data_IF_300722476417
#
_entry.id   IF_300722476417
#
_cell.length_a   1.000
_cell.length_b   1.000
_cell.length_c   1.000
_cell.angle_alpha   90.00
_cell.angle_beta   90.00
_cell.angle_gamma   90.00
#
_symmetry.space_group_name_H-M   'P 1'
#
loop_
_entity.id
_entity.type
_entity.pdbx_description
1 polymer ?
#
# COMPACT_ATOMS: atom_id res chain seq x y z
N UNK A 1 -22.82 15.62 -15.31
CA UNK A 1 -22.23 14.11 -15.23
C UNK A 1 -21.15 14.32 -14.83
N UNK A 2 -19.93 15.43 -14.59
CA UNK A 2 -18.60 15.22 -13.73
C UNK A 2 -18.91 15.12 -12.25
N UNK A 3 -20.20 16.22 -11.79
CA UNK A 3 -20.64 16.68 -10.56
C UNK A 3 -21.17 15.39 -10.02
N UNK A 4 -21.88 14.37 -10.70
CA UNK A 4 -22.52 12.60 -9.99
C UNK A 4 -21.56 11.98 -10.00
N UNK A 5 -20.42 11.76 -11.17
CA UNK A 5 -18.97 11.01 -10.54
C UNK A 5 -18.75 11.17 -9.38
N UNK A 6 -18.41 12.63 -9.16
CA UNK A 6 -17.54 13.08 -8.10
C UNK A 6 -18.62 12.55 -6.20
N UNK A 7 -19.51 12.75 -6.77
CA UNK A 7 -20.61 12.66 -5.16
C UNK A 7 -20.83 11.27 -5.35
N UNK A 8 -21.40 10.42 -6.63
CA UNK A 8 -20.44 8.76 -6.05
C UNK A 8 -19.48 8.32 -5.67
N UNK A 9 -18.13 8.96 -6.42
CA UNK A 9 -16.64 8.55 -5.97
C UNK A 9 -16.66 9.47 -3.99
N UNK A 10 -17.25 10.31 -4.02
CA UNK A 10 -16.80 10.94 -2.61
C UNK A 10 -18.08 10.38 -1.59
N UNK A 11 -19.17 9.84 -1.92
CA UNK A 11 -20.10 8.77 -1.18
C UNK A 11 -19.58 7.41 -0.45
N UNK A 12 -18.17 6.94 -1.14
CA UNK A 12 -17.81 5.43 -1.41
C UNK A 12 -16.61 5.57 -0.30
N UNK A 13 -16.54 4.67 0.15
CA UNK A 13 -14.61 5.02 1.40
C UNK A 13 -14.24 3.63 0.77
N UNK A 14 -13.94 3.70 -1.04
CA UNK A 14 -13.58 2.43 -1.20
C UNK A 14 -12.22 2.86 -1.69
N UNK A 15 -10.91 2.20 -1.05
CA UNK A 15 -10.06 2.12 -0.86
C UNK A 15 -9.49 1.82 -2.36
N UNK A 16 -10.11 0.86 -3.13
CA UNK A 16 -9.63 0.65 -4.48
C UNK A 16 -9.18 1.65 -5.43
N UNK A 17 -10.36 2.87 -5.63
CA UNK A 17 -10.49 3.91 -6.46
C UNK A 17 -9.53 4.69 -6.33
N UNK A 18 -9.19 5.31 -4.47
CA UNK A 18 -8.28 6.00 -4.30
C UNK A 18 -6.86 5.37 -4.50
N UNK A 19 -6.37 4.08 -4.38
CA UNK A 19 -5.37 3.39 -4.95
C UNK A 19 -4.84 3.26 -6.27
N UNK A 20 -6.16 2.75 -7.39
CA UNK A 20 -5.79 3.54 -8.84
C UNK A 20 -5.29 4.95 -9.14
N UNK A 21 -5.82 5.96 -8.32
CA UNK A 21 -5.68 6.91 -8.86
C UNK A 21 -4.71 7.83 -7.94
N UNK A 22 -4.04 7.16 -6.97
CA UNK A 22 -2.64 7.45 -6.68
C UNK A 22 -1.56 6.55 -7.58
N UNK A 23 -1.59 5.70 -8.09
CA UNK A 23 -0.96 4.91 -8.73
C UNK A 23 -0.65 5.77 -10.38
N UNK A 24 -2.02 6.36 -10.47
CA UNK A 24 -1.53 7.11 -12.08
C UNK A 24 -1.04 8.19 -11.50
N UNK A 25 -1.21 8.42 -10.54
CA UNK A 25 -0.79 10.14 -10.29
C UNK A 25 0.98 10.04 -10.47
N UNK A 26 1.43 9.02 -9.65
CA UNK A 26 2.60 8.49 -8.73
C UNK A 26 3.78 8.00 -10.20
N UNK A 27 3.09 7.38 -11.01
CA UNK A 27 3.53 7.01 -12.53
C UNK A 27 3.80 8.48 -13.20
N UNK A 28 2.96 8.93 -13.89
CA UNK A 28 2.96 10.36 -13.87
C UNK A 28 3.74 11.25 -13.75
N UNK A 29 4.31 10.97 -12.41
CA UNK A 29 5.11 11.72 -11.54
C UNK A 29 6.52 11.69 -11.94
N UNK A 30 6.94 10.14 -11.66
CA UNK A 30 8.22 9.41 -12.54
C UNK A 30 8.15 9.69 -13.74
N UNK A 31 7.08 10.22 -15.01
CA UNK A 31 7.54 10.06 -16.11
C UNK A 31 8.00 11.24 -15.98
N UNK A 32 7.46 12.37 -15.59
CA UNK A 32 7.70 13.88 -15.28
C UNK A 32 9.21 14.25 -14.68
N UNK A 33 9.33 13.18 -13.81
CA UNK A 33 10.83 13.60 -13.37
C UNK A 33 11.77 12.81 -14.28
N UNK A 34 11.25 11.76 -14.61
CA UNK A 34 12.47 11.24 -16.14
C UNK A 34 12.43 11.87 -16.93
N UNK A 35 11.38 12.76 -17.68
CA UNK A 35 11.68 13.51 -18.96
C UNK A 35 12.68 14.50 -18.37
N UNK A 36 12.11 15.42 -17.35
CA UNK A 36 12.99 16.51 -16.87
C UNK A 36 14.58 16.38 -16.59
N UNK A 37 14.83 14.57 -15.92
CA UNK A 37 16.32 14.66 -15.47
C UNK A 37 17.09 13.33 -16.43
N UNK A 38 16.50 12.84 -17.42
CA UNK A 38 17.34 12.10 -17.89
C UNK A 38 18.20 12.20 -19.14
N UNK A 39 18.57 13.59 -19.52
CA UNK A 39 19.33 14.19 -20.30
C UNK A 39 20.85 14.36 -19.16
N UNK A 40 20.73 14.11 -18.05
CA UNK A 40 21.32 14.63 -17.18
C UNK A 40 22.25 13.46 -16.52
N UNK A 41 21.66 12.00 -16.99
CA UNK A 41 22.44 10.65 -16.55
C UNK A 41 23.17 9.73 -17.36
N UNK A 42 24.12 9.29 -16.92
CA UNK A 42 24.96 8.89 -17.59
C UNK A 42 24.90 7.38 -17.88
N UNK A 43 23.60 7.35 -19.25
CA UNK A 43 22.55 5.95 -19.11
C UNK A 43 22.57 5.88 -20.64
N UNK A 44 22.84 4.64 -21.80
CA UNK A 44 22.67 4.60 -22.42
C UNK A 44 20.94 4.99 -23.22
N UNK A 45 20.93 5.06 -24.73
CA UNK A 45 19.71 5.56 -25.07
C UNK A 45 18.40 4.15 -25.17
N UNK A 46 19.61 2.96 -25.34
CA UNK A 46 18.11 1.76 -25.15
C UNK A 46 18.20 1.33 -23.63
N UNK A 47 18.69 1.66 -22.22
CA UNK A 47 18.30 1.54 -21.50
C UNK A 47 16.83 2.90 -20.98
N UNK A 48 17.49 4.18 -21.62
CA UNK A 48 16.27 5.74 -21.56
C UNK A 48 15.05 4.72 -22.31
N UNK A 49 14.90 3.88 -23.44
CA UNK A 49 13.91 3.46 -23.78
C UNK A 49 13.61 2.45 -23.42
N UNK A 50 14.22 1.49 -23.00
CA UNK A 50 13.50 0.56 -21.90
C UNK A 50 12.73 0.82 -20.64
N UNK A 51 13.42 1.73 -19.89
CA UNK A 51 12.56 2.81 -18.61
C UNK A 51 11.15 3.27 -19.39
N UNK A 52 11.27 4.13 -20.39
CA UNK A 52 10.13 4.71 -21.15
C UNK A 52 8.64 4.16 -21.88
N UNK A 53 9.36 2.53 -22.03
CA UNK A 53 8.68 1.54 -22.34
C UNK A 53 7.69 1.16 -20.81
N UNK A 54 8.48 0.68 -19.93
CA UNK A 54 7.87 0.31 -18.91
C UNK A 54 7.29 1.22 -18.29
N UNK A 55 7.46 2.77 -18.29
CA UNK A 55 6.34 3.33 -17.36
C UNK A 55 5.15 3.54 -18.53
N UNK A 56 5.47 3.58 -19.81
CA UNK A 56 4.85 3.63 -20.35
C UNK A 56 3.51 2.15 -19.81
N UNK A 57 4.15 1.12 -20.00
CA UNK A 57 3.07 0.08 -19.85
C UNK A 57 2.75 0.12 -18.57
N UNK A 58 3.17 0.72 -17.46
CA UNK A 58 2.76 0.89 -16.13
C UNK A 58 1.76 1.68 -16.18
N UNK A 59 1.58 2.98 -17.20
CA UNK A 59 0.53 3.69 -17.03
C UNK A 59 -0.30 3.21 -17.52
N UNK A 60 -0.10 2.57 -18.79
CA UNK A 60 -1.95 1.65 -19.35
C UNK A 60 -2.31 1.16 -18.51
N UNK A 61 -1.91 0.03 -17.94
CA UNK A 61 -2.26 -0.92 -16.70
C UNK A 61 -2.88 -0.75 -16.03
N UNK A 62 -2.60 1.19 -15.07
CA UNK A 62 -2.98 1.96 -14.09
C UNK A 62 -4.51 2.06 -14.29
N UNK A 63 -4.43 2.50 -15.84
CA UNK A 63 -5.59 3.09 -16.50
C UNK A 63 -6.73 2.19 -16.52
N UNK A 64 -6.47 0.92 -17.55
CA UNK A 64 -6.98 -0.58 -17.63
C UNK A 64 -7.84 -0.42 -16.03
N UNK A 65 -6.93 -0.66 -15.50
CA UNK A 65 -7.53 -0.85 -13.90
C UNK A 65 -8.45 -0.22 -13.47
N UNK A 66 -8.08 0.91 -13.76
CA UNK A 66 -8.96 2.06 -13.01
C UNK A 66 -10.52 2.08 -13.84
N UNK A 67 -10.52 2.24 -15.78
CA UNK A 67 -11.41 2.00 -15.58
C UNK A 67 -12.63 0.84 -16.31
N UNK A 68 -11.60 -0.15 -15.44
CA UNK A 68 -12.39 -1.50 -15.16
C UNK A 68 -13.42 -1.50 -14.09
N UNK A 69 -12.59 -0.67 -12.77
CA UNK A 69 -13.55 -0.22 -11.49
C UNK A 69 -14.36 0.64 -12.00
N UNK A 70 -14.20 1.56 -12.64
CA UNK A 70 -15.43 2.07 -13.06
C UNK A 70 -16.55 1.44 -13.66
N UNK A 71 -16.18 0.36 -14.80
CA UNK A 71 -17.06 0.28 -15.70
C UNK A 71 -17.68 -1.71 -14.74
N UNK A 72 -17.21 -1.76 -13.56
CA UNK A 72 -17.42 -2.98 -12.89
C UNK A 72 -16.91 -3.25 -11.97
N UNK A 73 -18.18 -2.86 -10.86
CA UNK A 73 -17.68 -2.59 -9.71
C UNK A 73 -17.60 -3.36 -8.31
N UNK A 74 -17.62 -4.76 -8.60
CA UNK A 74 -17.41 -6.15 -8.01
C UNK A 74 -16.13 -5.79 -7.19
N UNK A 75 -15.70 -6.41 -6.09
CA UNK A 75 -14.73 -6.12 -5.00
C UNK A 75 -13.92 -7.19 -5.81
N UNK A 76 -12.47 -7.54 -5.63
CA UNK A 76 -11.45 -8.45 -7.00
C UNK A 76 -10.61 -8.68 -6.24
N UNK A 77 -10.17 -9.66 -5.26
CA UNK A 77 -8.95 -9.45 -4.40
C UNK A 77 -7.62 -10.20 -5.47
N UNK A 78 -8.11 -10.82 -6.62
CA UNK A 78 -7.31 -10.93 -7.76
C UNK A 78 -6.64 -9.52 -8.24
N UNK A 79 -7.85 -9.04 -8.65
CA UNK A 79 -7.09 -7.35 -9.43
C UNK A 79 -6.77 -6.38 -8.89
N UNK A 80 -6.44 -6.46 -6.98
CA UNK A 80 -5.62 -5.85 -6.31
C UNK A 80 -4.33 -6.61 -5.92
N UNK A 81 -3.77 -8.33 -6.48
CA UNK A 81 -2.93 -8.94 -6.21
C UNK A 81 -2.21 -8.33 -7.09
N UNK A 82 -2.75 -9.00 -8.68
CA UNK A 82 -2.33 -8.22 -9.80
C UNK A 82 -1.46 -6.82 -10.01
N UNK A 83 -2.84 -5.80 -8.97
CA UNK A 83 -2.00 -4.63 -9.10
C UNK A 83 -1.09 -4.32 -8.36
N UNK A 84 -0.78 -5.25 -7.38
CA UNK A 84 0.36 -4.66 -6.26
C UNK A 84 1.82 -5.42 -6.83
N UNK A 85 1.65 -6.62 -7.77
CA UNK A 85 2.50 -7.53 -8.48
C UNK A 85 3.00 -6.62 -9.74
N UNK A 86 2.31 -5.86 -10.27
CA UNK A 86 2.52 -4.70 -11.46
C UNK A 86 3.54 -3.83 -10.46
N UNK A 87 2.70 -2.81 -9.33
CA UNK A 87 3.66 -2.01 -9.14
C UNK A 87 5.06 -2.53 -8.60
N UNK A 88 5.26 -3.89 -7.79
CA UNK A 88 6.28 -4.01 -7.53
C UNK A 88 6.98 -4.51 -8.01
N UNK A 89 7.08 -5.56 -8.98
CA UNK A 89 7.60 -5.82 -9.98
C UNK A 89 8.28 -4.20 -10.98
N UNK A 90 7.19 -3.52 -11.54
CA UNK A 90 7.65 -2.13 -12.28
C UNK A 90 8.68 -1.55 -11.45
N UNK A 91 8.56 -1.09 -10.02
CA UNK A 91 9.47 -0.05 -9.34
C UNK A 91 10.95 -0.97 -9.10
N UNK A 92 11.35 -2.21 -9.28
CA UNK A 92 12.29 -3.31 -9.33
C UNK A 92 12.36 -3.10 -10.11
N UNK A 93 11.97 -3.41 -11.42
CA UNK A 93 12.88 -3.50 -12.58
C UNK A 93 13.45 -2.05 -12.94
N UNK A 94 13.01 -0.69 -12.83
CA UNK A 94 13.24 0.06 -13.14
C UNK A 94 14.49 0.39 -12.37
N UNK A 95 14.89 0.17 -10.48
CA UNK A 95 15.48 0.15 -9.79
C UNK A 95 16.83 -1.10 -10.55
N UNK A 96 16.36 -1.63 -10.67
CA UNK A 96 17.17 -2.75 -11.84
C UNK A 96 18.13 -2.11 -12.31
N UNK A 97 17.56 -1.85 -13.68
CA UNK A 97 18.01 -0.97 -14.80
C UNK A 97 18.70 -0.06 -14.72
N UNK A 98 17.98 1.16 -13.93
CA UNK A 98 18.73 2.53 -13.91
C UNK A 98 19.74 2.71 -12.75
N UNK A 99 19.58 1.67 -11.67
CA UNK A 99 20.63 1.95 -10.23
C UNK A 99 20.28 3.30 -9.70
N UNK A 100 21.28 4.31 -9.44
CA UNK A 100 21.45 5.54 -8.69
C UNK A 100 19.51 6.85 -8.85
N UNK A 101 19.81 6.55 -10.55
CA UNK A 101 18.46 7.23 -11.02
C UNK A 101 16.88 7.44 -10.35
N UNK A 102 16.85 5.98 -10.32
CA UNK A 102 15.94 5.26 -9.91
C UNK A 102 15.65 4.67 -8.01
N UNK A 103 17.05 5.23 -7.66
CA UNK A 103 17.24 4.61 -6.13
C UNK A 103 15.82 5.34 -4.99
N UNK A 104 15.54 6.80 -5.46
CA UNK A 104 14.09 6.95 -5.18
C UNK A 104 13.26 6.41 -4.68
N UNK A 105 12.99 5.57 -6.24
CA UNK A 105 11.66 4.52 -6.26
C UNK A 105 11.69 3.67 -4.58
N UNK A 106 13.18 3.49 -3.98
CA UNK A 106 12.90 2.85 -2.96
C UNK A 106 11.79 3.21 -1.62
N UNK A 107 11.79 4.81 -1.97
CA UNK A 107 11.03 5.13 -0.43
C UNK A 107 9.20 4.97 -1.26
N UNK A 108 9.43 4.94 -2.63
CA UNK A 108 7.84 5.20 -3.05
C UNK A 108 7.36 3.31 -2.64
N UNK A 109 8.69 2.20 -2.81
CA UNK A 109 8.26 0.99 -2.28
C UNK A 109 7.72 0.84 -0.47
N UNK A 110 8.64 1.51 -0.64
CA UNK A 110 8.64 1.21 1.37
C UNK A 110 6.61 1.99 1.63
N UNK A 111 6.46 2.92 1.29
CA UNK A 111 4.93 3.84 1.28
C UNK A 111 4.17 3.17 0.69
N UNK A 112 4.01 2.45 -0.49
CA UNK A 112 3.44 1.94 -1.13
C UNK A 112 2.93 0.09 -0.03
N UNK A 113 4.18 -0.14 0.46
CA UNK A 113 3.82 -1.49 1.89
C UNK A 113 3.03 -0.87 2.21
N UNK A 114 3.44 0.23 3.50
CA UNK A 114 3.03 0.24 4.65
C UNK A 114 1.39 0.74 3.92
N UNK A 115 1.30 1.58 3.00
CA UNK A 115 -0.64 2.62 2.36
C UNK A 115 -0.76 1.39 2.54
N UNK A 116 -0.72 0.11 2.12
CA UNK A 116 -1.78 -1.62 1.38
C UNK A 116 -1.53 -1.81 3.20
N UNK A 117 -0.34 -1.56 3.80
CA UNK A 117 -1.12 -2.57 5.82
C UNK A 117 -2.61 -1.74 6.42
N UNK A 118 -2.02 -0.16 6.19
CA UNK A 118 -2.63 0.59 6.39
C UNK A 118 -4.29 0.74 6.23
N UNK A 119 -4.70 0.58 4.98
CA UNK A 119 -5.78 0.49 4.16
C UNK A 119 -6.46 -0.48 3.89
N UNK A 120 -6.15 -1.77 4.22
CA UNK A 120 -6.74 -3.06 4.13
C UNK A 120 -6.14 -4.53 4.97
N UNK A 121 -5.87 -3.77 6.08
CA UNK A 121 -5.49 -4.54 7.32
C UNK A 121 -4.23 -5.58 7.04
N UNK A 122 -3.97 -6.42 8.21
CA UNK A 122 -2.97 -7.60 8.83
C UNK A 122 -2.59 -8.05 7.57
N UNK A 123 -3.12 -8.78 6.25
CA UNK A 123 -2.92 -9.78 5.79
C UNK A 123 -2.68 -8.89 4.48
N UNK A 124 -2.67 -7.92 4.28
CA UNK A 124 -2.06 -7.50 2.58
C UNK A 124 -1.05 -6.72 2.82
N UNK A 125 -0.76 -6.76 4.50
CA UNK A 125 0.40 -6.02 4.64
C UNK A 125 1.68 -7.31 5.00
N UNK A 126 1.45 -8.27 5.04
CA UNK A 126 2.35 -9.62 4.55
C UNK A 126 2.59 -9.65 3.14
N UNK A 127 1.51 -9.74 2.79
CA UNK A 127 1.57 -9.93 1.06
C UNK A 127 2.04 -8.89 0.30
N UNK A 128 2.06 -7.63 0.91
CA UNK A 128 2.98 -6.26 0.32
C UNK A 128 4.69 -6.75 1.07
N UNK A 129 4.60 -6.90 2.18
CA UNK A 129 5.99 -6.80 2.47
C UNK A 129 6.84 -7.90 1.90
N UNK A 130 6.09 -9.35 1.30
CA UNK A 130 7.13 -10.23 0.97
C UNK A 130 7.00 -10.08 -0.55
N UNK A 131 6.04 -9.07 -1.24
CA UNK A 131 6.05 -9.06 -2.69
C UNK A 131 7.62 -7.68 -2.91
N UNK A 132 7.49 -6.47 -1.79
CA UNK A 132 8.25 -5.62 -1.50
C UNK A 132 9.97 -5.99 -1.43
N UNK A 133 9.84 -6.87 -0.55
CA UNK A 133 11.04 -8.04 -0.32
C UNK A 133 11.93 -8.78 -1.78
N UNK A 134 11.06 -9.03 -2.30
CA UNK A 134 11.46 -9.58 -3.62
C UNK A 134 11.39 -9.01 -4.24
N UNK A 135 11.05 -8.20 -4.84
CA UNK A 135 10.94 -6.91 -5.80
C UNK A 135 12.42 -6.18 -5.35
N UNK A 136 12.59 -6.07 -4.19
CA UNK A 136 13.82 -5.18 -4.12
C UNK A 136 14.98 -6.22 -3.95
N UNK A 137 14.76 -7.38 -3.06
CA UNK A 137 16.05 -8.62 -3.42
C UNK A 137 16.55 -9.24 -4.40
N UNK A 138 15.04 -8.90 -5.81
CA UNK A 138 15.80 -9.33 -7.21
C UNK A 138 16.34 -7.87 -7.92
N UNK A 139 16.11 -6.50 -7.15
CA UNK A 139 16.66 -5.25 -7.18
C UNK A 139 18.69 -5.31 -7.13
N UNK A 140 18.58 -5.77 -6.04
CA UNK A 140 20.30 -5.91 -5.02
C UNK A 140 20.98 -7.37 -6.09
N UNK A 141 20.48 -8.46 -6.40
CA UNK A 141 20.85 -9.38 -7.01
C UNK A 141 21.32 -8.94 -8.43
N UNK A 142 20.88 -8.22 -8.88
CA UNK A 142 20.32 -8.20 -10.37
C UNK A 142 21.11 -6.29 -11.17
N UNK A 143 21.67 -5.67 -10.06
CA UNK A 143 21.78 -4.28 -10.34
C UNK A 143 23.39 -4.50 -10.00
N UNK A 144 23.87 -3.85 -11.21
CA UNK A 144 25.21 -3.70 -11.14
C UNK A 144 26.05 -2.50 -9.68
N UNK A 145 24.65 -1.43 -9.56
CA UNK A 145 24.74 -0.21 -8.86
C UNK A 145 24.63 -0.88 -7.26
N UNK A 146 23.39 -1.67 -7.35
CA UNK A 146 23.26 -1.71 -6.24
C UNK A 146 24.03 -3.27 -5.24
N UNK A 147 24.53 -4.08 -5.91
CA UNK A 147 25.70 -4.60 -6.08
C UNK A 147 27.27 -3.89 -5.19
N UNK A 148 26.92 -2.61 -5.93
CA UNK A 148 28.31 -2.02 -5.23
C UNK A 148 28.56 -1.41 -4.08
N UNK A 149 26.91 -1.49 -3.36
CA UNK A 149 26.40 -1.09 -2.37
C UNK A 149 25.68 -2.09 -1.75
N UNK A 150 26.57 -3.10 -1.38
CA UNK A 150 25.44 -4.30 -0.96
C UNK A 150 25.29 -3.63 0.68
N UNK A 151 26.15 -3.34 1.56
CA UNK A 151 25.90 -3.00 2.57
C UNK A 151 24.45 -2.07 3.06
N UNK A 152 24.35 -1.30 2.36
CA UNK A 152 23.40 -0.20 2.26
C UNK A 152 22.04 -1.08 1.51
N UNK A 153 22.31 -1.71 0.56
CA UNK A 153 21.18 -2.48 0.32
C UNK A 153 20.62 -3.34 1.28
N UNK A 154 21.59 -4.22 2.20
CA UNK A 154 20.79 -5.21 3.10
C UNK A 154 20.21 -4.56 3.93
N UNK A 155 20.86 -3.00 4.43
CA UNK A 155 20.03 -3.04 5.46
C UNK A 155 19.23 -1.95 5.21
N UNK A 156 18.68 -1.39 3.69
CA UNK A 156 17.41 -1.06 2.87
C UNK A 156 16.45 -1.60 3.51
N UNK A 157 16.51 -3.39 2.77
CA UNK A 157 16.03 -4.92 2.77
C UNK A 157 16.11 -4.95 4.36
N UNK A 158 16.13 -4.70 5.02
CA UNK A 158 16.01 -5.31 6.63
C UNK A 158 14.47 -4.32 6.71
N UNK A 159 14.97 -2.52 6.56
CA UNK A 159 14.13 -1.53 7.31
C UNK A 159 12.99 -1.56 6.43
N UNK A 160 12.77 -2.31 5.37
CA UNK A 160 11.80 -2.73 4.55
C UNK A 160 10.73 -3.42 4.83
N UNK A 161 11.08 -4.43 5.88
CA UNK A 161 11.03 -5.55 6.83
C UNK A 161 10.02 -5.10 7.74
N UNK A 162 11.12 -4.59 8.26
CA UNK A 162 11.54 -4.34 10.04
C UNK A 162 10.09 -3.23 10.57
N UNK A 163 9.75 -2.07 9.90
CA UNK A 163 9.04 -0.78 9.49
C UNK A 163 7.31 -0.98 9.33
N UNK A 164 7.00 -2.16 7.98
CA UNK A 164 6.05 -2.23 8.01
C UNK A 164 5.50 -3.57 9.14
N UNK A 165 6.28 -4.25 9.28
CA UNK A 165 6.31 -5.72 10.71
C UNK A 165 6.11 -5.04 11.91
N UNK A 166 6.56 -3.78 12.45
CA UNK A 166 6.37 -2.83 13.63
C UNK A 166 4.61 -2.13 13.40
N UNK A 167 4.54 -1.85 12.14
CA UNK A 167 3.48 -1.37 12.01
C UNK A 167 2.01 -2.43 12.23
N UNK A 168 2.09 -3.50 12.02
CA UNK A 168 1.71 -4.71 11.88
C UNK A 168 1.14 -5.10 13.23
N UNK A 169 2.22 -5.15 14.41
CA UNK A 169 1.79 -5.33 15.29
C UNK A 169 0.92 -4.28 16.00
N UNK A 170 0.97 -2.82 15.90
CA UNK A 170 -0.10 -1.74 16.20
C UNK A 170 -1.02 -2.15 15.85
N UNK A 171 -1.74 -2.59 14.14
CA UNK A 171 -2.96 -2.50 14.05
C UNK A 171 -3.28 -3.87 14.71
N UNK A 172 -2.66 -4.99 14.97
CA UNK A 172 -3.18 -5.91 15.65
C UNK A 172 -4.06 -5.49 16.59
N UNK A 173 -2.82 -4.91 17.24
CA UNK A 173 -3.06 -4.19 18.85
C UNK A 173 -4.32 -3.40 18.67
N UNK A 174 -4.61 -2.73 17.94
CA UNK A 174 -6.03 -1.80 17.96
C UNK A 174 -6.94 -2.87 17.61
N UNK A 175 -6.77 -3.68 16.46
CA UNK A 175 -7.74 -4.29 16.38
C UNK A 175 -8.42 -5.62 17.72
N UNK A 176 -7.71 -5.79 18.15
CA UNK A 176 -8.12 -6.78 19.50
C UNK A 176 -8.52 -5.74 20.67
N UNK A 177 -8.10 -4.57 20.75
CA UNK A 177 -8.71 -3.83 21.70
C UNK A 177 -10.43 -3.25 21.15
N UNK A 178 -10.44 -3.30 19.81
CA UNK A 178 -11.76 -3.19 19.81
C UNK A 178 -12.64 -4.32 19.50
N UNK A 179 -12.47 -5.15 19.43
CA UNK A 179 -12.44 -6.39 19.40
C UNK A 179 -13.16 -7.26 21.06
N UNK A 180 -12.46 -6.37 21.90
CA UNK A 180 -12.44 -6.60 23.06
C UNK A 180 -13.80 -5.79 24.19
N UNK A 181 -13.96 -4.56 23.14
CA UNK A 181 -14.67 -3.69 23.48
C UNK A 181 -16.35 -3.93 23.12
N UNK A 182 -16.63 -4.81 22.87
CA UNK A 182 -18.22 -4.86 23.22
C UNK A 182 -18.87 -5.84 23.90
N UNK A 183 -18.67 -5.39 25.38
CA UNK A 183 -19.72 -5.74 26.62
C UNK A 183 -19.69 -5.31 27.55
N UNK A 184 -18.28 -4.46 28.44
CA UNK A 184 -18.29 -4.51 29.73
C UNK A 184 -18.69 -2.99 30.08
N UNK A 185 -19.29 -2.40 29.24
CA UNK A 185 -20.34 -0.89 29.63
C UNK A 185 -21.61 -0.87 29.79
N UNK A 186 -22.14 -2.16 28.98
CA UNK A 186 -23.58 -2.62 29.25
C UNK A 186 -23.73 -3.03 30.08
N UNK A 187 -22.99 -4.51 30.62
CA UNK A 187 -23.36 -4.86 32.38
C UNK A 187 -22.71 -3.84 33.14
N UNK A 188 -21.85 -2.56 33.43
CA UNK A 188 -21.78 -2.09 34.29
C UNK A 188 -22.74 -1.00 34.50
N UNK A 189 -23.26 -0.49 33.64
CA UNK A 189 -24.89 0.55 33.28
C UNK A 189 -26.17 -0.98 33.81
N UNK A 190 -26.39 -2.22 33.64
CA UNK A 190 -27.15 -2.62 33.82
C UNK A 190 -27.17 -3.39 35.67
N UNK A 191 -25.95 -3.37 35.98
CA UNK A 191 -25.50 -3.54 37.33
C UNK A 191 -25.71 -2.52 38.14
N UNK A 192 -25.42 -0.84 38.35
CA UNK A 192 -25.85 0.26 38.51
C UNK A 192 -27.28 0.43 38.74
N UNK A 193 -27.97 0.26 37.62
CA UNK A 193 -29.96 0.14 37.86
C UNK A 193 -30.20 -0.34 38.70
N UNK A 194 -30.04 -1.46 39.42
CA UNK A 194 -30.98 -2.74 40.13
C UNK A 194 -31.03 -1.48 41.68
N UNK A 195 -32.47 -0.92 41.85
CA UNK A 195 -33.16 -0.23 42.86
C UNK A 195 -33.20 -1.46 44.03
N UNK A 196 -32.77 -1.85 45.25
CA UNK A 196 -32.95 -2.52 46.34
C UNK A 196 -34.53 -2.59 46.62
N UNK A 197 -35.30 -3.33 46.31
CA UNK A 197 -36.59 -3.77 47.05
C UNK A 197 -36.57 -3.37 48.09
N UNK A 198 -37.67 -2.75 48.68
CA UNK A 198 -37.65 -2.47 50.24
C UNK A 198 -38.27 -3.67 50.85
N UNK A 199 -37.54 -4.70 51.86
CA UNK A 199 -38.10 -5.68 52.62
C UNK A 199 -39.20 -5.28 53.57
N UNK A 200 -40.60 -5.78 53.12
CA UNK A 200 -41.76 -5.81 54.09
C UNK A 200 -41.12 -6.42 55.47
N UNK A 201 -41.12 -6.08 56.69
CA UNK A 201 -41.13 -6.24 57.59
C UNK A 201 -42.37 -7.09 58.59
N UNK A 202 -41.66 -7.84 58.83
CA UNK A 202 -42.60 -8.74 59.39
C UNK A 202 -43.68 -8.93 60.33
N UNK A 203 -44.78 -8.61 60.39
CA UNK A 203 -46.29 -8.42 60.86
C UNK A 203 -46.30 -9.17 61.87
N UNK A 204 -46.19 -8.84 62.91
CA UNK A 204 -46.43 -9.28 64.51
C UNK A 204 -47.71 -10.08 64.37
#
# INVERSE_FOLDING_TARGET
>A
MLSQLRARLARRADSEHGQALVRITLIALILVYTLISAPRWPVSGRQLQQLFCLIAIGQATAVLIFCRIVASPPRSHLRRTLGMLADYGLIGLAMTWMGAPMAFLYVVLLWITIGNGLRFGSETLHTAVAMATLSFGTTLSNSTYWQGQLGLGIALLGVLIVVPMSLLRTLRERDQAMAGSPAAGIDAASQHGRIPTPSTPPRV
#
